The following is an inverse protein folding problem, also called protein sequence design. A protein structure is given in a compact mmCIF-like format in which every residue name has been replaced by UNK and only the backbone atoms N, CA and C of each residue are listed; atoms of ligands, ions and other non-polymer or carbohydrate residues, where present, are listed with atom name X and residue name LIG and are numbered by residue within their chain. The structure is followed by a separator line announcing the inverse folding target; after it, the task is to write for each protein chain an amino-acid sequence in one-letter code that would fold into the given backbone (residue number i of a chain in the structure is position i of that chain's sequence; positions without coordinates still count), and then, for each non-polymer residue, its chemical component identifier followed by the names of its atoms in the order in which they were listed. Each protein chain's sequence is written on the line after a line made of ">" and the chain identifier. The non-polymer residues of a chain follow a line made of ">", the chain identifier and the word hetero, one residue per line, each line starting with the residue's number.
data_IF_827170043481
#
_entry.id   IF_827170043481
#
_cell.length_a   1.000
_cell.length_b   1.000
_cell.length_c   1.000
_cell.angle_alpha   90.00
_cell.angle_beta   90.00
_cell.angle_gamma   90.00
#
_symmetry.space_group_name_H-M   'P 1'
#
loop_
_entity.id
_entity.type
_entity.pdbx_description
1 polymer ?
#
# COMPACT_ATOMS: atom_id res chain seq x y z
N UNK A 1 9.71 -23.15 39.31
CA UNK A 1 10.79 -23.34 37.94
C UNK A 1 10.44 -24.56 36.88
N UNK A 2 10.68 -25.57 37.51
CA UNK A 2 10.34 -27.05 36.25
C UNK A 2 9.14 -26.80 35.55
N UNK A 3 8.12 -26.21 35.81
CA UNK A 3 6.69 -26.03 35.21
C UNK A 3 6.81 -25.00 33.82
N UNK A 4 7.40 -23.84 34.53
CA UNK A 4 7.96 -22.98 33.22
C UNK A 4 8.44 -23.25 32.56
N UNK A 5 9.72 -23.67 32.61
CA UNK A 5 10.74 -24.46 32.10
C UNK A 5 10.27 -25.53 30.70
N UNK A 6 9.47 -26.77 31.07
CA UNK A 6 8.95 -27.39 30.43
C UNK A 6 8.23 -26.98 29.99
N UNK A 7 7.35 -26.19 30.20
CA UNK A 7 6.00 -25.15 29.26
C UNK A 7 6.64 -24.51 27.95
N UNK A 8 7.63 -23.38 28.38
CA UNK A 8 8.48 -23.20 27.16
C UNK A 8 9.20 -23.89 26.36
N UNK A 9 9.75 -24.80 26.73
CA UNK A 9 10.20 -26.06 25.33
C UNK A 9 9.51 -26.52 24.79
N UNK A 10 8.25 -27.08 25.82
CA UNK A 10 6.92 -27.65 24.48
C UNK A 10 6.55 -26.61 23.54
N UNK A 11 6.32 -25.22 24.17
CA UNK A 11 5.92 -24.40 23.03
C UNK A 11 7.14 -23.92 21.93
N UNK A 12 7.74 -23.53 22.41
CA UNK A 12 9.40 -23.41 21.86
C UNK A 12 9.89 -24.44 20.41
N UNK A 13 9.75 -25.69 20.68
CA UNK A 13 10.18 -27.16 20.08
C UNK A 13 8.70 -26.84 19.25
N UNK A 14 7.61 -26.42 19.30
CA UNK A 14 6.36 -26.56 18.53
C UNK A 14 6.71 -25.74 17.08
N UNK A 15 7.50 -24.41 17.31
CA UNK A 15 7.51 -23.25 16.55
C UNK A 15 9.27 -23.97 15.41
N UNK A 16 9.92 -24.69 16.16
CA UNK A 16 11.53 -24.95 15.59
C UNK A 16 10.65 -25.91 14.36
N UNK A 17 9.89 -26.79 14.98
CA UNK A 17 9.51 -28.53 14.44
C UNK A 17 8.33 -27.43 12.89
N UNK A 18 7.65 -26.72 12.92
CA UNK A 18 7.02 -26.15 11.79
C UNK A 18 7.29 -25.15 10.58
N UNK A 19 8.40 -24.42 11.79
CA UNK A 19 9.20 -22.85 10.44
C UNK A 19 10.50 -22.65 10.57
N UNK A 20 10.90 -23.54 11.84
CA UNK A 20 12.40 -23.19 11.69
C UNK A 20 13.04 -22.66 12.45
N UNK A 21 11.88 -21.80 13.84
CA UNK A 21 12.13 -21.13 14.16
C UNK A 21 11.48 -21.24 15.49
N UNK A 22 11.98 -21.07 16.90
CA UNK A 22 11.65 -20.90 18.16
C UNK A 22 10.10 -20.13 18.32
N UNK A 23 9.37 -20.89 19.02
CA UNK A 23 7.74 -20.14 19.00
C UNK A 23 7.93 -18.85 19.89
N UNK A 24 8.97 -19.25 21.01
CA UNK A 24 8.98 -17.65 22.04
C UNK A 24 9.93 -16.82 21.63
N UNK A 25 10.85 -17.26 21.06
CA UNK A 25 12.06 -16.24 20.39
C UNK A 25 11.22 -15.21 19.29
N UNK A 26 10.44 -16.15 18.14
CA UNK A 26 9.24 -15.38 17.30
C UNK A 26 8.41 -14.28 18.17
N UNK A 27 7.96 -14.52 19.38
CA UNK A 27 6.87 -14.12 19.97
C UNK A 27 7.91 -12.81 20.74
N UNK A 28 8.91 -12.90 21.62
CA UNK A 28 9.85 -12.16 21.85
C UNK A 28 10.24 -10.77 20.81
N UNK A 29 10.46 -11.40 19.77
CA UNK A 29 11.01 -10.55 18.81
C UNK A 29 9.63 -9.30 18.52
N UNK A 30 8.61 -10.17 17.97
CA UNK A 30 7.42 -9.80 18.27
C UNK A 30 7.27 -8.02 19.07
N UNK A 31 7.42 -8.89 20.57
CA UNK A 31 7.01 -8.00 21.33
C UNK A 31 7.87 -6.43 21.50
N UNK A 32 9.41 -7.37 20.86
CA UNK A 32 10.24 -5.42 21.00
C UNK A 32 10.03 -5.11 19.68
N UNK A 33 10.02 -5.39 19.05
CA UNK A 33 8.97 -4.78 17.84
C UNK A 33 8.01 -3.95 17.80
N UNK A 34 6.75 -4.66 18.37
CA UNK A 34 5.30 -3.53 18.67
C UNK A 34 5.69 -3.26 19.85
N UNK A 35 6.34 -3.06 20.88
CA UNK A 35 6.30 -2.31 21.93
C UNK A 35 7.11 -1.41 22.15
N UNK A 36 8.26 -1.62 22.02
CA UNK A 36 9.34 -0.72 21.85
C UNK A 36 10.14 -0.37 20.83
N UNK A 37 9.30 -0.56 19.21
CA UNK A 37 9.62 -0.17 18.29
C UNK A 37 10.97 -0.26 17.53
N UNK A 38 11.57 -1.87 18.06
CA UNK A 38 13.17 -2.55 18.03
C UNK A 38 12.79 -3.41 16.69
N UNK A 39 12.28 -3.39 15.61
CA UNK A 39 12.12 -4.42 14.54
C UNK A 39 13.62 -5.59 14.40
N UNK A 40 14.36 -5.35 14.62
CA UNK A 40 15.84 -6.01 14.23
C UNK A 40 15.66 -7.44 14.62
N UNK A 41 15.44 -7.63 15.86
CA UNK A 41 14.94 -9.39 15.95
C UNK A 41 14.12 -10.09 15.46
N UNK A 42 12.98 -9.22 15.09
CA UNK A 42 12.03 -10.08 13.88
C UNK A 42 12.25 -9.60 12.60
N UNK A 43 12.32 -9.24 11.64
CA UNK A 43 13.41 -8.65 10.73
C UNK A 43 14.03 -10.16 10.83
N UNK A 44 15.28 -10.53 11.15
CA UNK A 44 15.96 -11.32 11.67
C UNK A 44 15.58 -12.76 11.27
N UNK A 45 14.36 -12.96 11.93
CA UNK A 45 13.49 -14.19 11.90
C UNK A 45 12.92 -14.20 10.17
N UNK A 46 12.38 -13.20 10.27
CA UNK A 46 11.72 -12.76 8.27
C UNK A 46 12.58 -13.38 7.80
N UNK A 47 14.02 -12.52 7.22
CA UNK A 47 14.92 -12.63 6.44
C UNK A 47 15.30 -14.22 6.20
N UNK A 48 15.27 -14.82 7.36
CA UNK A 48 15.52 -16.84 7.33
C UNK A 48 14.00 -17.44 6.75
N UNK A 49 13.21 -16.79 6.75
CA UNK A 49 11.75 -17.67 6.52
C UNK A 49 11.88 -17.00 4.85
N UNK A 50 11.69 -15.65 4.51
CA UNK A 50 11.38 -15.14 3.22
C UNK A 50 12.40 -15.68 2.31
N UNK A 51 11.12 -15.71 1.27
CA UNK A 51 11.72 -15.88 -0.41
C UNK A 51 12.52 -15.04 -1.25
N UNK A 52 13.54 -15.27 -1.90
CA UNK A 52 13.85 -14.22 -2.54
C UNK A 52 12.81 -14.40 -4.64
N UNK A 53 12.39 -13.16 -4.85
CA UNK A 53 11.76 -13.07 -5.59
C UNK A 53 12.23 -11.76 -6.76
N UNK A 54 11.89 -11.80 -7.88
CA UNK A 54 11.64 -9.99 -8.46
C UNK A 54 10.78 -9.22 -8.39
N UNK A 55 10.88 -7.94 -7.25
CA UNK A 55 9.77 -6.95 -7.84
C UNK A 55 10.20 -5.86 -9.04
N UNK A 56 8.39 -5.15 -9.10
CA UNK A 56 8.32 -4.19 -10.63
C UNK A 56 8.39 -3.11 -9.91
N UNK A 57 8.71 -2.20 -10.47
CA UNK A 57 8.41 -0.97 -10.02
C UNK A 57 7.92 -0.23 -10.95
N UNK A 58 6.78 0.92 -11.41
CA UNK A 58 6.36 1.56 -12.31
C UNK A 58 6.61 2.88 -11.71
N UNK A 59 7.46 4.38 -12.93
CA UNK A 59 7.71 5.63 -12.35
C UNK A 59 7.18 6.05 -13.81
N UNK A 60 6.28 7.65 -13.11
CA UNK A 60 6.33 8.62 -14.04
C UNK A 60 6.67 9.49 -14.00
N UNK A 61 7.39 10.18 -14.55
CA UNK A 61 7.96 11.66 -14.27
C UNK A 61 7.66 12.35 -15.06
N UNK A 62 6.65 13.60 -14.12
CA UNK A 62 6.53 14.94 -15.34
C UNK A 62 7.64 16.09 -15.02
N UNK A 63 8.03 15.87 -16.12
CA UNK A 63 8.74 17.35 -16.46
C UNK A 63 8.33 18.61 -17.18
N UNK A 64 9.05 19.00 -17.16
CA UNK A 64 9.85 20.92 -17.39
C UNK A 64 11.29 20.80 -18.07
N UNK A 65 10.99 20.26 -19.35
CA UNK A 65 12.63 20.77 -19.99
C UNK A 65 13.24 18.86 -19.08
N UNK A 66 14.23 18.97 -19.03
CA UNK A 66 14.60 17.72 -18.58
C UNK A 66 14.69 17.36 -16.50
N UNK A 67 14.31 18.36 -15.97
CA UNK A 67 14.21 18.33 -14.52
C UNK A 67 12.87 17.55 -13.94
N UNK A 68 12.45 16.89 -13.25
CA UNK A 68 10.86 16.20 -13.25
C UNK A 68 10.34 17.10 -12.20
N UNK A 69 9.62 17.86 -11.63
CA UNK A 69 8.77 18.64 -10.68
C UNK A 69 7.65 18.08 -9.95
N UNK A 70 7.14 16.78 -10.25
CA UNK A 70 6.52 15.61 -9.71
C UNK A 70 6.63 14.24 -10.39
N UNK A 71 6.86 13.21 -9.49
CA UNK A 71 7.18 11.96 -10.03
C UNK A 71 5.82 11.09 -8.88
N UNK A 72 5.45 10.10 -9.69
CA UNK A 72 4.39 9.25 -9.19
C UNK A 72 5.20 8.16 -9.34
N UNK A 73 5.14 7.07 -8.20
CA UNK A 73 5.95 5.99 -7.94
C UNK A 73 4.83 4.96 -7.78
N UNK A 74 4.58 3.66 -8.52
CA UNK A 74 3.54 2.57 -8.21
C UNK A 74 4.41 1.35 -7.91
N UNK A 75 4.89 1.09 -6.64
CA UNK A 75 5.45 0.11 -6.48
C UNK A 75 4.30 -1.46 -6.57
N UNK A 76 4.90 -2.69 -7.28
CA UNK A 76 4.39 -3.75 -7.12
C UNK A 76 4.70 -4.74 -5.70
N UNK A 77 4.66 -3.84 -4.48
CA UNK A 77 4.84 -4.74 -2.96
C UNK A 77 4.12 -3.87 -2.41
N UNK A 78 3.69 -4.83 -1.14
CA UNK A 78 2.81 -4.45 -0.24
C UNK A 78 3.67 -3.61 0.99
N UNK A 79 3.44 -2.56 1.62
CA UNK A 79 3.80 -2.13 2.47
C UNK A 79 3.45 -2.41 3.76
N UNK A 80 3.97 -3.26 4.31
CA UNK A 80 3.80 -4.09 5.50
C UNK A 80 4.81 -4.75 6.20
N UNK A 81 4.91 -5.29 7.23
CA UNK A 81 3.95 -5.69 7.94
C UNK A 81 2.91 -4.82 8.91
N UNK A 82 3.64 -4.13 9.58
CA UNK A 82 3.32 -2.70 10.39
C UNK A 82 4.76 -2.41 11.30
N UNK A 83 4.09 -0.82 11.04
CA UNK A 83 4.79 0.07 12.07
C UNK A 83 6.59 0.21 11.36
N UNK A 84 7.44 0.24 11.67
CA UNK A 84 8.76 0.19 11.21
C UNK A 84 9.47 -0.82 10.81
N UNK A 85 8.64 -2.16 10.87
CA UNK A 85 9.01 -3.14 10.20
C UNK A 85 9.18 -3.46 8.66
N UNK A 86 9.70 -4.13 8.18
CA UNK A 86 9.91 -4.87 6.74
C UNK A 86 9.69 -3.47 5.58
N UNK A 87 9.10 -3.44 4.48
CA UNK A 87 8.02 -2.33 3.55
C UNK A 87 7.00 -1.75 4.32
N UNK A 88 6.93 -1.56 5.52
CA UNK A 88 5.74 -0.64 6.26
C UNK A 88 5.85 0.58 6.13
N UNK A 89 7.14 1.33 5.79
CA UNK A 89 7.36 2.91 5.48
C UNK A 89 7.70 3.07 4.22
N UNK A 90 7.60 2.25 3.36
CA UNK A 90 8.27 2.29 2.03
C UNK A 90 7.50 3.72 1.09
N UNK A 91 6.38 3.97 1.50
CA UNK A 91 5.82 4.57 0.70
C UNK A 91 6.26 6.36 0.62
N UNK A 92 6.40 6.37 1.89
CA UNK A 92 7.16 7.60 3.04
C UNK A 92 8.83 7.93 2.42
N UNK A 93 8.92 6.83 2.72
CA UNK A 93 10.80 6.77 2.39
C UNK A 93 11.03 6.61 0.79
N UNK A 94 9.98 6.33 0.00
CA UNK A 94 10.16 6.57 -1.74
C UNK A 94 10.17 8.09 -1.58
N UNK A 95 8.61 8.48 -1.12
CA UNK A 95 8.55 10.20 -1.50
C UNK A 95 9.93 10.72 -1.00
N UNK A 96 10.07 10.94 0.90
CA UNK A 96 10.94 11.74 1.21
C UNK A 96 12.40 11.56 0.18
N UNK A 97 13.07 10.29 0.23
CA UNK A 97 14.17 10.43 -0.49
C UNK A 97 14.26 10.85 -2.30
N UNK A 98 13.36 10.62 -3.03
CA UNK A 98 13.30 11.16 -4.20
C UNK A 98 12.87 12.80 -4.15
N UNK A 99 12.62 13.40 -3.47
CA UNK A 99 11.98 14.48 -3.10
C UNK A 99 13.25 15.74 -2.61
N UNK A 100 13.86 14.45 -2.03
CA UNK A 100 14.96 15.42 -1.16
C UNK A 100 16.13 15.52 -2.50
N UNK A 101 16.59 14.42 -3.51
CA UNK A 101 16.91 14.31 -4.67
C UNK A 101 16.96 15.40 -5.56
N UNK A 102 15.12 15.22 -5.68
CA UNK A 102 14.99 15.52 -7.15
C UNK A 102 14.64 17.36 -6.87
N UNK A 103 14.01 17.43 -5.61
CA UNK A 103 13.07 18.55 -5.79
C UNK A 103 11.44 18.39 -6.27
N UNK A 104 11.23 17.29 -6.80
CA UNK A 104 9.81 16.95 -7.18
C UNK A 104 9.15 17.26 -6.30
N UNK A 105 7.61 17.00 -5.90
CA UNK A 105 6.71 16.41 -5.53
C UNK A 105 6.27 15.21 -5.64
N UNK A 106 6.71 13.98 -5.28
CA UNK A 106 6.57 12.58 -5.16
C UNK A 106 5.09 12.37 -4.37
N UNK A 107 4.07 11.28 -5.31
CA UNK A 107 2.88 10.38 -4.90
C UNK A 107 3.37 8.91 -5.07
N UNK A 108 3.00 7.94 -4.28
CA UNK A 108 3.48 6.92 -4.12
C UNK A 108 1.92 6.19 -3.74
N UNK A 109 1.24 6.03 -4.71
CA UNK A 109 -0.17 5.03 -4.40
C UNK A 109 -0.06 4.05 -4.66
N UNK A 110 -0.65 2.69 -4.09
CA UNK A 110 -0.31 1.17 -3.89
C UNK A 110 -0.57 0.45 -5.07
N UNK A 111 0.33 -0.18 -5.70
CA UNK A 111 0.00 -1.15 -6.67
C UNK A 111 -1.00 -2.71 -6.55
N UNK A 112 -1.11 -3.05 -7.47
CA UNK A 112 -2.15 -4.72 -7.09
C UNK A 112 -0.75 -5.38 -6.54
N UNK A 113 -0.81 -5.68 -4.97
CA UNK A 113 0.37 -6.40 -4.48
C UNK A 113 -0.64 -6.79 -2.80
N UNK A 114 -0.60 -7.96 -2.33
CA UNK A 114 -0.77 -8.31 -1.27
C UNK A 114 0.58 -8.86 -0.31
N UNK A 115 0.37 -8.92 0.89
CA UNK A 115 0.59 -9.29 2.20
C UNK A 115 1.94 -10.37 1.80
N UNK A 116 1.92 -11.16 1.04
CA UNK A 116 2.70 -12.18 0.25
C UNK A 116 3.81 -11.13 0.02
N UNK A 117 4.18 -9.93 -0.61
CA UNK A 117 5.03 -8.88 -0.93
C UNK A 117 5.60 -8.26 0.25
N UNK A 118 5.17 -8.41 1.29
CA UNK A 118 5.71 -7.66 2.41
C UNK A 118 7.40 -7.81 2.55
N UNK A 119 8.13 -7.00 2.36
CA UNK A 119 9.54 -7.45 2.57
C UNK A 119 9.80 -7.29 3.70
N UNK A 120 11.00 -8.23 3.76
CA UNK A 120 11.49 -9.28 4.92
C UNK A 120 12.12 -8.23 6.15
N UNK A 121 12.78 -7.31 5.58
CA UNK A 121 13.50 -5.91 6.65
C UNK A 121 13.86 -4.75 5.79
N UNK A 122 14.09 -3.85 6.46
CA UNK A 122 14.54 -2.74 6.09
C UNK A 122 15.93 -2.63 5.38
N UNK A 123 16.63 -3.58 5.43
CA UNK A 123 17.70 -3.72 3.85
C UNK A 123 17.05 -3.80 3.33
N UNK A 124 16.23 -4.82 2.97
CA UNK A 124 15.37 -5.19 1.97
C UNK A 124 14.67 -4.14 1.13
N UNK A 125 14.20 -2.92 1.63
CA UNK A 125 13.24 -1.60 1.92
C UNK A 125 14.37 -0.93 1.10
N UNK A 126 15.39 -0.85 1.78
CA UNK A 126 16.27 0.07 1.22
C UNK A 126 17.34 0.23 0.20
N UNK A 127 17.53 -1.39 -0.15
CA UNK A 127 17.87 -1.70 -1.49
C UNK A 127 16.62 -1.25 -2.28
N UNK A 128 15.52 -1.37 -2.59
CA UNK A 128 14.12 -1.60 -3.24
C UNK A 128 14.36 0.22 -3.58
N UNK A 129 14.61 1.03 -2.26
CA UNK A 129 14.65 2.41 -2.87
C UNK A 129 15.78 3.07 -3.70
N UNK A 130 17.21 2.31 -2.89
CA UNK A 130 18.05 2.98 -3.84
C UNK A 130 17.61 2.92 -5.44
N UNK A 131 17.11 1.58 -5.52
CA UNK A 131 17.41 1.06 -7.32
C UNK A 131 15.59 2.04 -7.82
N UNK A 132 15.27 2.38 -6.82
CA UNK A 132 14.19 3.91 -7.43
C UNK A 132 14.59 5.18 -7.93
N UNK A 133 15.71 5.27 -6.59
CA UNK A 133 16.06 6.65 -6.56
C UNK A 133 17.51 6.74 -7.80
N UNK A 134 18.22 5.59 -8.38
CA UNK A 134 19.09 5.13 -9.56
C UNK A 134 18.21 5.31 -10.65
N UNK A 135 17.10 5.25 -11.04
CA UNK A 135 16.40 5.07 -11.72
C UNK A 135 15.95 6.27 -12.56
N UNK A 136 16.09 7.91 -11.54
CA UNK A 136 16.13 9.12 -12.14
C UNK A 136 16.98 9.76 -12.68
N UNK A 137 17.32 10.51 -13.79
CA UNK A 137 16.63 10.77 -14.85
C UNK A 137 15.73 9.69 -15.63
N UNK A 138 14.53 9.56 -15.53
CA UNK A 138 14.05 9.22 -16.76
C UNK A 138 14.46 9.50 -18.11
N UNK A 139 14.49 8.84 -19.24
CA UNK A 139 14.71 9.63 -20.88
C UNK A 139 13.35 8.80 -21.63
N UNK A 140 13.27 9.83 -22.44
CA UNK A 140 12.00 9.54 -23.19
C UNK A 140 10.98 10.11 -23.10
N UNK A 141 11.08 11.44 -23.15
CA UNK A 141 9.58 11.67 -22.43
C UNK A 141 8.54 12.05 -23.26
N UNK A 142 7.01 12.25 -23.58
CA UNK A 142 6.08 12.59 -24.14
C UNK A 142 5.15 13.68 -23.95
N UNK A 143 4.99 14.24 -24.91
CA UNK A 143 3.94 15.75 -24.97
C UNK A 143 2.60 15.87 -24.66
N UNK A 144 2.06 14.63 -24.95
CA UNK A 144 0.62 13.81 -25.41
C UNK A 144 0.18 13.21 -24.29
N UNK A 145 -0.93 13.42 -23.60
CA UNK A 145 -1.89 12.35 -23.12
C UNK A 145 -2.91 12.35 -23.62
N UNK A 146 -4.00 11.53 -23.08
CA UNK A 146 -5.70 11.21 -23.57
C UNK A 146 -6.80 11.80 -22.22
N UNK A 147 -7.71 11.70 -22.35
CA UNK A 147 -8.23 12.27 -21.59
C UNK A 147 -8.60 10.79 -20.76
N UNK A 148 -9.32 10.89 -19.45
CA UNK A 148 -10.02 9.79 -18.38
C UNK A 148 -10.65 8.66 -19.15
N UNK A 149 -10.59 8.06 -19.56
CA UNK A 149 -11.92 6.90 -19.85
C UNK A 149 -12.44 5.99 -18.69
N UNK A 150 -13.23 6.41 -18.21
CA UNK A 150 -14.56 5.21 -17.27
C UNK A 150 -15.03 3.96 -18.02
N UNK A 151 -14.95 2.88 -16.98
CA UNK A 151 -15.53 1.78 -17.57
C UNK A 151 -16.04 1.16 -15.66
N UNK A 152 -17.14 1.26 -15.41
CA UNK A 152 -17.83 0.34 -14.72
C UNK A 152 -19.27 -0.55 -15.19
N UNK A 153 -19.32 -1.89 -14.39
CA UNK A 153 -20.21 -2.44 -13.61
C UNK A 153 -20.55 -3.16 -12.70
N UNK A 154 -21.71 -2.77 -12.40
CA UNK A 154 -21.89 -2.89 -10.74
C UNK A 154 -21.30 -1.75 -9.91
N UNK A 155 -20.41 -2.46 -9.10
CA UNK A 155 -19.28 -2.22 -7.97
C UNK A 155 -17.86 -2.15 -8.82
N UNK A 156 -17.67 -2.63 -10.02
CA UNK A 156 -16.62 -2.18 -10.43
C UNK A 156 -15.66 -1.50 -11.57
N UNK A 157 -15.22 -0.60 -10.79
CA UNK A 157 -14.12 0.47 -11.44
C UNK A 157 -13.33 0.46 -12.00
N UNK A 158 -12.99 0.89 -13.12
CA UNK A 158 -11.47 1.10 -13.90
C UNK A 158 -11.63 2.34 -14.39
N UNK A 159 -10.96 2.95 -14.70
CA UNK A 159 -10.07 4.15 -15.45
C UNK A 159 -9.08 4.11 -15.87
N UNK A 160 -8.82 4.13 -17.11
CA UNK A 160 -7.82 4.66 -17.87
C UNK A 160 -7.18 5.95 -18.51
N UNK A 161 -6.38 6.57 -18.23
CA UNK A 161 -5.42 7.62 -19.01
C UNK A 161 -4.08 7.29 -19.84
N UNK A 162 -4.00 7.46 -20.84
CA UNK A 162 -2.71 7.12 -21.84
C UNK A 162 -1.87 8.80 -21.44
N UNK A 163 -0.63 8.11 -20.86
CA UNK A 163 0.27 9.30 -20.42
C UNK A 163 1.44 8.79 -21.48
N UNK A 164 1.07 9.44 -22.57
CA UNK A 164 2.68 9.47 -23.54
C UNK A 164 2.01 8.21 -24.30
N UNK A 165 3.16 7.12 -23.57
CA UNK A 165 2.68 5.65 -24.68
C UNK A 165 2.33 4.42 -23.55
N UNK A 166 1.78 5.16 -22.22
CA UNK A 166 1.71 4.02 -20.82
C UNK A 166 0.34 4.39 -20.42
N UNK A 167 -0.26 3.22 -20.51
CA UNK A 167 -1.79 3.19 -19.46
C UNK A 167 -1.09 3.87 -18.35
N UNK A 168 -2.33 4.41 -17.38
CA UNK A 168 -2.48 5.18 -16.39
C UNK A 168 -3.71 4.10 -15.89
N UNK A 169 -3.95 2.92 -15.36
CA UNK A 169 -5.08 2.45 -15.09
C UNK A 169 -5.22 2.28 -13.65
N UNK A 170 -6.24 2.92 -12.81
CA UNK A 170 -6.77 2.59 -11.77
C UNK A 170 -8.22 1.33 -11.57
N UNK A 171 -7.59 1.07 -10.26
CA UNK A 171 -9.23 0.24 -9.95
C UNK A 171 -9.41 0.23 -8.43
N UNK A 172 -10.96 0.18 -8.52
CA UNK A 172 -11.63 0.74 -7.41
C UNK A 172 -13.08 -0.16 -7.57
N UNK A 173 -13.26 -0.63 -6.43
CA UNK A 173 -14.61 -1.34 -5.70
C UNK A 173 -15.43 -0.57 -5.33
N UNK A 174 -15.21 1.06 -4.82
CA UNK A 174 -16.21 1.73 -4.05
C UNK A 174 -17.23 2.01 -4.66
N UNK A 175 -18.45 2.10 -3.56
CA UNK A 175 -18.38 2.05 -2.50
C UNK A 175 -18.41 0.93 -1.67
N UNK A 176 -18.29 -0.71 -2.58
CA UNK A 176 -17.92 -1.91 -1.48
C UNK A 176 -16.55 -1.74 -0.96
N UNK A 177 -16.55 -2.37 -0.04
CA UNK A 177 -14.70 -2.50 0.62
C UNK A 177 -14.32 -3.81 -0.17
N UNK A 178 -12.84 -3.47 -0.22
CA UNK A 178 -11.98 -4.26 -1.08
C UNK A 178 -10.47 -3.75 -0.44
N UNK A 179 -9.70 -5.32 0.24
CA UNK A 179 -8.72 -5.33 0.28
C UNK A 179 -7.47 -5.20 -0.62
N UNK A 180 -6.36 -5.65 -0.77
CA UNK A 180 -5.42 -5.75 -1.76
C UNK A 180 -5.63 -6.49 -3.14
N UNK A 181 -5.71 -6.23 -4.07
CA UNK A 181 -5.91 -6.46 -5.47
C UNK A 181 -4.47 -7.18 -5.61
N UNK A 182 -4.90 -8.81 -6.51
CA UNK A 182 -4.16 -9.88 -6.62
C UNK A 182 -3.03 -9.49 -7.47
N UNK A 183 -1.70 -9.71 -7.56
CA UNK A 183 -0.34 -9.07 -8.51
C UNK A 183 -0.27 -9.97 -9.36
N UNK A 184 -1.65 -11.01 -10.18
CA UNK A 184 -2.33 -11.23 -11.00
C UNK A 184 -2.64 -11.13 -12.19
N UNK A 185 -3.52 -9.85 -11.34
CA UNK A 185 -4.39 -9.06 -12.05
C UNK A 185 -3.36 -7.90 -12.31
N UNK A 186 -2.81 -7.04 -11.84
CA UNK A 186 -1.87 -6.22 -12.39
C UNK A 186 -0.69 -6.77 -13.70
N UNK A 187 -0.24 -7.84 -13.71
CA UNK A 187 0.19 -8.26 -15.00
C UNK A 187 -0.64 -8.86 -16.44
N UNK A 188 -2.02 -9.27 -15.51
CA UNK A 188 -2.27 -9.51 -16.95
C UNK A 188 -2.77 -8.39 -17.37
N UNK A 189 -3.20 -7.41 -16.84
CA UNK A 189 -3.79 -5.71 -17.28
C UNK A 189 -2.58 -5.20 -17.93
N UNK A 190 -1.33 -5.12 -17.39
CA UNK A 190 0.45 -4.94 -18.07
C UNK A 190 0.47 -5.27 -19.54
N UNK A 191 0.06 -6.68 -19.45
CA UNK A 191 -0.28 -7.65 -20.86
C UNK A 191 -0.44 -7.10 -21.88
N UNK A 192 -1.83 -6.72 -21.43
CA UNK A 192 -3.29 -6.15 -22.20
C UNK A 192 -2.99 -5.16 -22.90
N UNK A 193 -2.25 -4.26 -22.03
CA UNK A 193 -2.05 -3.16 -22.37
C UNK A 193 -0.45 -3.09 -23.38
N UNK A 194 0.28 -3.76 -23.58
CA UNK A 194 1.34 -3.98 -24.56
C UNK A 194 0.78 -4.85 -25.54
N UNK A 195 -0.34 -5.66 -25.86
CA UNK A 195 -0.53 -5.86 -26.49
C UNK A 195 -2.08 -5.29 -27.26
N UNK A 196 -2.14 -4.27 -26.34
CA UNK A 196 -2.64 -3.06 -27.25
C UNK A 196 -1.99 -1.94 -28.52
N UNK A 197 -0.26 -2.14 -27.98
CA UNK A 197 0.29 -1.28 -28.63
C UNK A 197 1.07 -0.04 -28.12
N UNK A 198 0.83 -0.29 -26.60
CA UNK A 198 1.44 0.98 -25.78
C UNK A 198 2.32 0.08 -25.09
N UNK A 199 3.51 0.92 -24.75
CA UNK A 199 4.67 0.68 -24.28
C UNK A 199 5.11 -0.31 -22.82
N UNK A 200 3.71 -0.10 -21.78
CA UNK A 200 4.04 -0.32 -20.89
C UNK A 200 1.82 -0.09 -20.04
N UNK A 201 1.79 0.04 -18.75
CA UNK A 201 1.03 0.40 -17.95
C UNK A 201 1.35 0.20 -16.29
N UNK A 202 0.87 1.30 -16.00
CA UNK A 202 1.15 1.29 -14.38
C UNK A 202 -0.39 0.96 -13.97
N UNK A 203 -0.63 -0.09 -12.69
CA UNK A 203 -1.67 -0.27 -12.73
C UNK A 203 -1.95 0.37 -11.19
N UNK A 204 -2.94 0.59 -10.72
CA UNK A 204 -2.93 1.36 -9.29
C UNK A 204 -4.17 0.54 -8.77
N UNK A 205 -3.98 -0.21 -7.72
CA UNK A 205 -5.19 -0.35 -6.60
C UNK A 205 -5.03 0.70 -5.88
N UNK A 206 -6.82 1.34 -5.74
CA UNK A 206 -6.75 2.65 -5.09
C UNK A 206 -6.68 2.29 -4.01
N UNK A 207 -7.51 1.30 -3.26
CA UNK A 207 -7.35 1.03 -1.73
C UNK A 207 -7.94 2.00 -0.67
N UNK A 208 -9.75 2.32 -1.44
CA UNK A 208 -9.98 3.89 -1.09
C UNK A 208 -11.32 3.87 -0.31
N UNK A 209 -11.56 2.47 -0.07
CA UNK A 209 -12.67 2.34 0.61
C UNK A 209 -12.71 0.59 1.44
N UNK A 210 -12.75 1.18 2.50
CA UNK A 210 -13.46 -0.17 3.88
C UNK A 210 -14.43 -0.25 4.95
N UNK A 211 -15.23 -0.96 4.97
CA UNK A 211 -16.29 -1.58 5.81
C UNK A 211 -15.34 -1.86 6.94
N UNK A 212 -16.49 -1.85 8.28
CA UNK A 212 -15.64 -2.45 9.58
C UNK A 212 -15.05 -4.17 9.05
N UNK A 213 -15.87 -4.74 8.17
CA UNK A 213 -15.54 -6.37 7.96
C UNK A 213 -14.82 -5.76 6.81
N UNK A 214 -13.14 -6.69 6.38
CA UNK A 214 -12.55 -6.59 5.19
C UNK A 214 -13.63 -7.44 4.19
N UNK A 215 -14.02 -7.63 2.92
CA UNK A 215 -14.10 -8.28 2.05
C UNK A 215 -13.10 -8.64 0.74
N UNK A 216 -12.47 -9.59 0.71
CA UNK A 216 -11.55 -10.22 -0.36
C UNK A 216 -12.49 -10.43 -1.25
N UNK A 217 -11.91 -10.05 -2.48
CA UNK A 217 -12.56 -10.11 -4.24
C UNK A 217 -12.64 -11.71 -4.21
N UNK A 218 -14.11 -11.85 -4.82
CA UNK A 218 -13.71 -13.73 -5.25
C UNK A 218 -12.98 -13.82 -6.75
N UNK A 219 -12.89 -14.82 -7.38
CA UNK A 219 -11.79 -15.06 -8.60
C UNK A 219 -13.15 -14.68 -9.33
N UNK A 220 -14.44 -14.90 -9.29
CA UNK A 220 -15.23 -13.92 -10.27
C UNK A 220 -15.13 -12.16 -10.37
N UNK A 221 -15.04 -11.91 -9.44
CA UNK A 221 -15.03 -10.71 -9.05
C UNK A 221 -14.12 -9.78 -9.38
N UNK A 222 -13.03 -10.54 -9.54
CA UNK A 222 -11.55 -10.04 -10.30
C UNK A 222 -10.91 -10.15 -11.46
N UNK A 223 -12.21 -11.11 -12.25
CA UNK A 223 -12.21 -11.31 -13.43
C UNK A 223 -13.31 -10.31 -13.94
N UNK A 224 -14.33 -9.91 -13.40
CA UNK A 224 -15.44 -8.44 -13.57
C UNK A 224 -14.42 -7.32 -13.80
N UNK A 225 -13.76 -7.27 -12.76
CA UNK A 225 -13.00 -5.80 -12.29
C UNK A 225 -11.75 -5.62 -13.84
N UNK A 226 -11.22 -7.01 -13.67
CA UNK A 226 -10.13 -7.18 -15.00
C UNK A 226 -11.10 -6.92 -15.95
N UNK A 227 -11.91 -7.15 -16.73
CA UNK A 227 -12.88 -6.51 -17.88
C UNK A 227 -13.02 -5.73 -18.28
N UNK A 228 -13.65 -4.91 -16.88
CA UNK A 228 -13.65 -3.19 -17.30
C UNK A 228 -12.51 -2.99 -17.31
N UNK A 229 -11.41 -3.32 -16.96
CA UNK A 229 -10.19 -2.17 -16.85
C UNK A 229 -9.59 -2.43 -18.58
N UNK A 230 -9.36 -3.85 -19.16
CA UNK A 230 -9.44 -3.97 -20.53
C UNK A 230 -10.42 -3.20 -21.35
N UNK A 231 -11.27 -3.34 -21.10
CA UNK A 231 -12.53 -2.40 -21.63
C UNK A 231 -12.21 -0.84 -21.67
N UNK A 232 -11.38 -0.19 -20.51
CA UNK A 232 -11.06 1.25 -20.53
C UNK A 232 -9.83 0.98 -21.34
N UNK A 233 -8.85 0.10 -21.40
CA UNK A 233 -7.58 0.19 -22.13
C UNK A 233 -7.93 -0.01 -23.82
N UNK A 234 -8.76 -0.84 -24.11
CA UNK A 234 -9.72 -0.40 -25.29
C UNK A 234 -10.00 0.89 -26.02
N UNK A 235 -10.82 1.24 -24.99
CA UNK A 235 -11.36 2.53 -25.43
C UNK A 235 -10.29 3.54 -25.50
N UNK A 236 -9.04 3.81 -24.20
CA UNK A 236 -8.38 5.09 -24.48
C UNK A 236 -7.30 4.77 -25.44
N UNK A 237 -7.06 3.82 -25.93
CA UNK A 237 -6.05 3.54 -27.17
C UNK A 237 -6.41 4.14 -28.56
N UNK A 238 -7.99 4.74 -28.46
CA UNK A 238 -8.76 5.33 -29.82
C UNK A 238 -8.58 6.79 -29.30
N UNK A 239 -8.34 7.39 -27.99
CA UNK A 239 -8.63 8.43 -27.59
C UNK A 239 -7.58 9.27 -28.16
N UNK A 240 -7.84 10.81 -28.69
CA UNK A 240 -7.12 11.80 -29.20
C UNK A 240 -5.93 12.17 -28.16
N UNK A 241 -4.66 11.93 -28.42
CA UNK A 241 -3.59 12.77 -27.78
C UNK A 241 -3.37 14.01 -27.90
N UNK A 242 -3.50 15.08 -26.82
CA UNK A 242 -3.05 16.89 -27.04
C UNK A 242 -2.22 17.03 -25.83
N UNK A 243 -1.62 17.80 -26.36
CA UNK A 243 -0.82 18.70 -25.24
C UNK A 243 -1.08 19.18 -24.16
N UNK A 244 0.07 18.68 -22.85
CA UNK A 244 -0.99 19.29 -21.67
C UNK A 244 -0.07 20.29 -20.86
N UNK A 245 -0.94 20.43 -19.37
CA UNK A 245 -0.36 21.07 -18.65
C UNK A 245 -0.30 20.31 -17.22
N UNK A 246 0.71 20.13 -16.52
CA UNK A 246 0.54 19.36 -15.07
C UNK A 246 0.95 20.39 -14.02
N UNK A 247 0.36 20.14 -13.09
CA UNK A 247 0.26 21.25 -11.83
C UNK A 247 -0.15 20.00 -10.70
N UNK A 248 1.10 20.48 -9.48
CA UNK A 248 1.06 19.39 -8.11
C UNK A 248 0.95 20.44 -7.26
N UNK A 249 0.85 19.37 -6.16
CA UNK A 249 0.87 20.42 -4.85
C UNK A 249 0.79 19.13 -3.53
N UNK A 250 1.79 19.47 -2.57
CA UNK A 250 1.82 18.25 -1.22
C UNK A 250 1.20 19.28 0.07
N UNK A 251 0.65 18.75 0.85
CA UNK A 251 0.36 18.95 2.21
C UNK A 251 0.32 17.76 3.22
N UNK A 252 1.11 18.23 4.19
CA UNK A 252 1.51 17.32 5.55
C UNK A 252 0.74 18.17 6.64
N UNK A 253 -0.39 17.49 6.93
CA UNK A 253 -1.95 18.03 7.99
C UNK A 253 -0.84 17.98 8.96
N UNK A 254 -0.61 19.21 9.73
CA UNK A 254 -0.26 18.98 11.54
C UNK A 254 -1.03 18.99 12.46
N UNK A 255 -2.68 18.72 12.05
CA UNK A 255 -3.60 18.45 12.88
C UNK A 255 -3.90 16.68 12.81
N UNK A 256 -3.14 16.09 12.15
CA UNK A 256 -3.54 14.99 11.62
C UNK A 256 -2.13 14.11 12.55
N UNK A 257 -2.78 12.88 12.93
CA UNK A 257 -1.40 12.23 13.45
C UNK A 257 -1.48 10.92 12.79
N UNK A 258 -0.47 9.94 13.02
CA UNK A 258 -0.62 8.02 12.40
C UNK A 258 -1.52 7.48 13.87
N UNK A 259 -1.83 8.35 14.88
CA UNK A 259 -3.10 7.64 15.29
C UNK A 259 -4.51 7.65 15.19
N UNK A 260 -4.68 8.62 13.87
CA UNK A 260 -6.01 8.90 13.02
C UNK A 260 -5.61 8.72 11.83
N UNK A 261 -5.01 8.16 11.40
CA UNK A 261 -4.68 7.33 10.06
C UNK A 261 -3.73 7.72 9.29
N UNK A 262 -3.66 8.84 9.69
CA UNK A 262 -2.59 9.90 8.75
C UNK A 262 -1.31 9.58 9.01
N UNK A 263 -0.37 8.73 7.54
CA UNK A 263 1.19 8.63 7.48
C UNK A 263 1.73 10.00 7.38
N UNK A 264 3.00 9.82 7.64
CA UNK A 264 3.55 11.13 7.28
C UNK A 264 3.83 11.54 6.44
N UNK A 265 3.31 10.79 4.93
CA UNK A 265 3.51 11.35 3.44
C UNK A 265 2.58 12.40 3.05
N UNK A 266 1.23 12.50 3.79
CA UNK A 266 0.50 13.70 4.30
C UNK A 266 -0.34 13.17 2.56
N UNK A 267 -1.13 13.90 2.02
CA UNK A 267 -1.74 14.42 0.67
C UNK A 267 -0.71 14.81 -0.51
N UNK A 268 -1.25 14.55 -1.56
CA UNK A 268 -0.57 14.65 -3.17
C UNK A 268 -1.81 14.80 -4.06
N UNK A 269 -1.95 16.07 -4.61
CA UNK A 269 -2.79 16.03 -5.71
C UNK A 269 -2.25 16.75 -6.64
N UNK A 270 -2.10 15.64 -7.83
CA UNK A 270 -1.69 15.84 -9.44
C UNK A 270 -2.79 16.10 -10.21
N UNK A 271 -2.55 17.48 -10.83
CA UNK A 271 -3.70 17.64 -11.88
C UNK A 271 -3.02 17.80 -13.11
N UNK A 272 -3.78 17.16 -14.23
CA UNK A 272 -3.21 17.02 -15.90
C UNK A 272 -4.49 17.77 -16.40
N UNK A 273 -3.71 18.79 -17.41
CA UNK A 273 -4.89 19.65 -18.02
C UNK A 273 -4.66 19.33 -19.80
N UNK A 274 -5.48 19.62 -20.37
CA UNK A 274 -5.82 18.86 -21.73
C UNK A 274 -6.38 20.81 -22.02
N UNK A 275 -6.66 20.34 -23.45
CA UNK A 275 -7.21 21.77 -24.10
C UNK A 275 -8.98 21.77 -23.38
N UNK A 276 -9.51 20.26 -23.03
CA UNK A 276 -11.22 20.12 -23.18
C UNK A 276 -10.89 19.50 -21.77
N UNK A 277 -10.39 19.22 -20.68
CA UNK A 277 -10.40 18.32 -20.04
C UNK A 277 -9.26 18.52 -18.62
N UNK A 278 -9.88 18.21 -17.02
CA UNK A 278 -8.93 18.37 -16.06
C UNK A 278 -9.06 17.06 -15.24
N UNK A 279 -8.35 16.80 -15.59
CA UNK A 279 -7.66 15.07 -14.40
C UNK A 279 -7.13 15.20 -12.86
N UNK A 280 -7.64 14.97 -12.36
CA UNK A 280 -7.25 14.85 -10.97
C UNK A 280 -7.10 13.88 -10.08
N UNK A 281 -5.45 13.33 -9.78
CA UNK A 281 -5.17 12.19 -9.16
C UNK A 281 -4.92 12.75 -7.57
N UNK A 282 -5.51 12.24 -6.91
CA UNK A 282 -5.19 12.32 -5.27
C UNK A 282 -4.75 11.34 -4.30
N UNK A 283 -3.48 11.46 -3.76
CA UNK A 283 -2.90 9.90 -2.80
C UNK A 283 -2.92 10.54 -1.67
N UNK A 284 -3.20 10.15 -0.79
CA UNK A 284 -3.71 10.37 0.99
C UNK A 284 -2.72 9.25 1.51
N UNK A 285 -1.78 9.50 2.47
CA UNK A 285 -0.79 8.17 3.01
C UNK A 285 -1.73 7.95 4.29
N UNK A 286 -2.04 7.25 3.75
CA UNK A 286 -2.85 5.71 4.97
C UNK A 286 -3.20 4.85 4.50
N UNK A 287 -3.59 3.90 5.15
CA UNK A 287 -3.68 2.06 5.05
C UNK A 287 -4.82 2.35 3.68
N UNK A 288 -6.20 2.14 4.33
CA UNK A 288 -7.09 2.33 3.53
C UNK A 288 -8.09 3.55 4.03
N UNK A 289 -9.25 3.84 3.64
CA UNK A 289 -10.14 4.91 3.16
C UNK A 289 -12.03 4.17 3.97
N UNK A 290 -12.32 5.09 5.01
CA UNK A 290 -13.20 4.23 5.67
C UNK A 290 -14.88 5.01 4.04
N UNK A 291 -15.73 4.07 4.29
CA UNK A 291 -16.55 4.00 3.63
C UNK A 291 -17.42 5.76 3.35
N UNK A 292 -17.62 5.65 1.88
CA UNK A 292 -18.43 7.04 1.44
C UNK A 292 -17.52 8.78 1.53
N UNK A 293 -16.16 8.16 2.36
CA UNK A 293 -15.35 9.87 2.26
C UNK A 293 -14.50 9.70 0.99
N UNK A 294 -14.12 8.32 -0.16
CA UNK A 294 -14.15 9.12 -1.40
C UNK A 294 -14.77 9.88 -2.08
N UNK A 295 -16.31 9.68 -2.39
CA UNK A 295 -17.02 10.13 -3.15
C UNK A 295 -17.58 11.41 -2.50
N UNK A 296 -17.44 11.59 -1.14
CA UNK A 296 -17.10 13.27 -0.72
C UNK A 296 -16.19 14.05 -1.32
N UNK A 297 -15.39 13.53 -1.25
CA UNK A 297 -13.50 13.98 -1.87
C UNK A 297 -13.79 14.25 -3.83
N UNK A 298 -14.46 13.26 -4.52
CA UNK A 298 -14.89 13.62 -5.56
C UNK A 298 -15.80 14.34 -5.69
N UNK A 299 -16.72 14.45 -5.05
CA UNK A 299 -17.45 15.79 -5.15
C UNK A 299 -17.05 16.76 -4.93
N UNK A 300 -16.48 16.79 -3.85
CA UNK A 300 -15.64 18.09 -3.86
C UNK A 300 -14.45 18.77 -4.76
N UNK A 301 -13.80 18.02 -5.19
CA UNK A 301 -12.97 17.87 -6.09
C UNK A 301 -13.37 18.58 -7.51
N UNK A 302 -14.53 17.88 -7.87
CA UNK A 302 -15.56 18.29 -8.81
C UNK A 302 -15.70 19.60 -9.32
N UNK A 303 -16.38 20.03 -7.72
CA UNK A 303 -17.07 21.12 -7.81
C UNK A 303 -16.05 22.78 -7.88
N UNK A 304 -14.98 22.04 -8.11
CA UNK A 304 -13.96 22.77 -8.19
C UNK A 304 -13.32 23.16 -9.92
N UNK A 305 -14.05 22.48 -10.53
CA UNK A 305 -14.00 22.61 -11.99
C UNK A 305 -12.98 21.43 -12.66
N UNK A 306 -12.46 20.78 -11.84
CA UNK A 306 -12.11 19.54 -12.11
C UNK A 306 -13.05 18.70 -13.20
N UNK A 307 -13.09 17.88 -13.90
CA UNK A 307 -13.51 17.12 -14.94
C UNK A 307 -13.81 15.69 -14.14
N UNK A 308 -12.45 15.28 -14.14
CA UNK A 308 -12.28 13.59 -13.58
C UNK A 308 -11.37 13.37 -12.29
N UNK A 309 -11.55 12.37 -11.55
CA UNK A 309 -10.52 12.14 -10.20
C UNK A 309 -10.51 11.28 -9.24
N UNK A 310 -9.45 10.49 -9.51
CA UNK A 310 -9.60 9.25 -8.74
C UNK A 310 -8.82 9.58 -7.49
N UNK A 311 -8.95 8.89 -6.47
CA UNK A 311 -8.81 8.98 -5.38
C UNK A 311 -7.59 7.45 -4.31
N UNK A 312 -6.98 7.75 -4.07
CA UNK A 312 -5.77 6.13 -3.29
C UNK A 312 -5.22 6.89 -2.14
N UNK A 313 -5.17 5.43 -1.47
CA UNK A 313 -4.18 5.65 -0.36
C UNK A 313 -2.96 5.01 -0.54
N UNK A 314 -2.31 4.92 0.21
CA UNK A 314 -0.63 4.32 -0.33
C UNK A 314 -0.93 3.50 0.27
N UNK A 315 -1.65 2.67 1.09
CA UNK A 315 -1.62 1.49 1.82
C UNK A 315 -0.31 1.03 2.87
N UNK A 316 -0.06 2.63 3.50
CA UNK A 316 0.61 2.82 4.46
C UNK A 316 0.90 1.86 5.94
N UNK A 317 1.27 1.00 6.13
CA UNK A 317 1.44 0.28 7.23
C UNK A 317 1.94 0.79 8.58
N UNK A 318 2.77 2.01 8.34
CA UNK A 318 2.93 2.96 9.79
C UNK A 318 1.96 3.12 10.56
N UNK A 319 0.70 3.53 10.09
CA UNK A 319 -0.51 3.72 10.68
C UNK A 319 -1.43 2.45 11.70
N UNK A 320 -0.66 1.12 11.29
CA UNK A 320 -1.37 -0.34 11.95
C UNK A 320 -0.60 -0.66 13.26
N UNK A 321 -0.91 -1.32 14.15
CA UNK A 321 -0.59 -1.40 15.38
C UNK A 321 -0.40 -0.55 16.56
N UNK A 322 -0.67 0.75 16.26
CA UNK A 322 -0.29 1.89 16.92
C UNK A 322 -0.81 1.56 18.21
N UNK A 323 -2.58 1.48 18.41
CA UNK A 323 -3.42 1.28 19.46
C UNK A 323 -4.57 0.28 19.28
N UNK A 324 -5.29 0.27 20.06
CA UNK A 324 -6.40 -0.64 19.71
C UNK A 324 -7.10 -0.30 19.17
N UNK A 325 -7.70 -0.82 18.58
CA UNK A 325 -8.84 -0.83 17.31
C UNK A 325 -9.31 -2.05 16.81
N UNK A 326 -10.28 -2.74 16.13
CA UNK A 326 -10.65 -3.90 15.92
C UNK A 326 -10.41 -4.15 14.35
N UNK A 327 -9.58 -3.70 13.69
CA UNK A 327 -8.65 -3.46 12.57
C UNK A 327 -7.28 -3.64 12.52
N UNK A 328 -7.11 -2.98 13.76
CA UNK A 328 -5.23 -2.68 13.74
C UNK A 328 -5.08 -1.50 13.94
N UNK A 329 -5.68 -0.91 12.83
CA UNK A 329 -5.49 0.21 12.62
C UNK A 329 -7.23 1.05 12.24
N UNK A 330 -6.76 2.61 11.96
CA UNK A 330 -8.01 3.70 11.62
C UNK A 330 -7.76 4.07 9.97
N UNK A 331 -8.76 3.50 9.27
CA UNK A 331 -8.84 4.12 7.82
C UNK A 331 -8.93 5.57 7.59
N UNK A 332 -8.59 6.24 6.85
CA UNK A 332 -8.92 7.63 6.78
C UNK A 332 -10.40 8.35 6.61
N UNK A 333 -10.75 9.13 7.57
CA UNK A 333 -11.83 9.49 7.66
C UNK A 333 -12.54 9.15 8.60
N UNK A 334 -12.22 7.66 9.28
CA UNK A 334 -12.85 7.09 10.52
C UNK A 334 -12.50 8.00 12.08
N UNK A 335 -11.34 8.80 12.21
CA UNK A 335 -11.31 9.02 13.47
C UNK A 335 -10.33 10.82 12.92
N UNK A 336 -10.45 11.24 11.49
CA UNK A 336 -10.22 12.37 10.98
C UNK A 336 -11.29 12.85 10.83
N UNK A 337 -11.38 14.31 10.91
CA UNK A 337 -12.68 15.54 10.92
C UNK A 337 -12.61 15.50 9.50
N UNK A 338 -13.61 14.67 8.66
CA UNK A 338 -13.74 14.87 7.10
C UNK A 338 -14.18 16.18 6.82
N UNK A 339 -14.86 16.84 7.61
CA UNK A 339 -14.47 18.69 6.87
C UNK A 339 -13.10 18.66 6.15
N UNK A 340 -12.65 18.80 8.08
CA UNK A 340 -11.17 19.28 7.81
C UNK A 340 -9.65 19.07 5.98
N UNK A 341 -10.33 17.38 6.38
CA UNK A 341 -9.50 16.45 5.27
C UNK A 341 -10.19 16.85 3.69
N UNK A 342 -11.61 17.30 3.58
CA UNK A 342 -12.17 17.68 2.81
C UNK A 342 -11.53 19.70 2.10
N UNK A 343 -11.65 20.09 3.06
CA UNK A 343 -10.88 21.80 2.99
C UNK A 343 -9.70 21.67 2.74
N UNK A 344 -8.81 20.83 3.44
CA UNK A 344 -7.25 20.37 3.00
C UNK A 344 -7.08 19.46 1.41
N UNK A 345 -7.68 19.21 0.89
CA UNK A 345 -8.03 18.38 -0.36
C UNK A 345 -7.98 19.65 -1.51
N UNK A 346 -9.60 19.96 -0.70
CA UNK A 346 -9.73 21.75 -1.48
C UNK A 346 -8.87 22.88 -1.93
N UNK A 347 -7.67 22.61 -0.87
CA UNK A 347 -6.78 23.63 -1.07
C UNK A 347 -5.85 23.23 -1.47
N UNK A 348 -5.17 21.93 -1.16
CA UNK A 348 -3.86 20.92 -2.22
C UNK A 348 -4.82 20.71 -3.99
N UNK A 349 -5.44 20.95 -4.19
CA UNK A 349 -6.30 21.13 -5.40
C UNK A 349 -6.22 22.13 -5.93
N UNK A 350 -7.17 23.41 -5.32
CA UNK A 350 -6.64 24.23 -5.67
C UNK A 350 -4.83 24.95 -6.20
N UNK A 351 -4.30 24.64 -5.20
CA UNK A 351 -2.67 25.10 -5.18
C UNK A 351 -2.43 24.24 -6.42
N UNK A 352 -2.57 23.10 -6.81
CA UNK A 352 -1.95 22.41 -8.18
C UNK A 352 -2.46 22.88 -9.11
N UNK A 353 -3.64 23.42 -9.07
CA UNK A 353 -4.31 24.24 -10.47
C UNK A 353 -3.60 25.92 -10.58
N UNK A 354 -2.83 25.84 -9.45
CA UNK A 354 -2.32 27.54 -9.63
C UNK A 354 -0.52 27.20 -10.10
N UNK A 355 -0.39 25.89 -10.19
CA UNK A 355 0.92 25.86 -10.56
C UNK A 355 1.22 25.08 -11.43
N UNK A 356 -0.05 24.98 -12.33
CA UNK A 356 -0.10 24.60 -13.82
C UNK A 356 0.90 24.68 -14.73
N UNK A 357 1.61 24.11 -15.21
CA UNK A 357 2.85 24.43 -16.59
C UNK A 357 2.77 23.54 -16.95
N UNK A 358 3.37 23.69 -18.83
CA UNK A 358 3.48 23.32 -19.55
C UNK A 358 4.31 21.87 -19.60
N UNK A 359 4.08 19.90 -19.42
CA UNK A 359 4.55 19.20 -19.50
C UNK A 359 4.81 18.11 -19.96
N UNK A 360 6.07 17.40 -20.19
CA UNK A 360 6.03 15.93 -20.58
C UNK A 360 5.97 15.06 -19.89
N UNK A 361 5.42 13.74 -19.72
CA UNK A 361 5.38 12.65 -18.54
C UNK A 361 6.92 11.59 -19.49
N UNK A 362 7.61 10.83 -18.54
CA UNK A 362 8.55 9.63 -19.28
C UNK A 362 8.07 8.60 -18.20
N UNK A 363 8.29 7.31 -19.08
CA UNK A 363 7.84 6.15 -18.49
C UNK A 363 8.94 5.07 -18.20
N UNK A 364 8.66 4.41 -17.22
CA UNK A 364 10.18 3.31 -16.63
C UNK A 364 9.52 2.26 -15.72
N UNK A 365 9.66 1.33 -16.16
CA UNK A 365 9.32 0.10 -15.29
C UNK A 365 10.92 -0.09 -15.09
N UNK A 366 11.09 0.11 -13.58
CA UNK A 366 11.86 -0.84 -13.16
C UNK A 366 12.49 -2.43 -12.39
N UNK A 367 12.69 -3.45 -12.46
CA UNK A 367 12.98 -4.69 -12.06
C UNK A 367 14.24 -4.67 -10.71
N UNK A 368 13.55 -4.79 -9.84
CA UNK A 368 14.95 -4.82 -8.33
C UNK A 368 14.94 -6.47 -8.33
N UNK A 369 16.29 -6.70 -8.57
CA UNK A 369 15.90 -8.46 -8.22
C UNK A 369 16.80 -9.00 -6.85
N UNK A 370 15.59 -10.21 -6.76
CA UNK A 370 16.48 -10.96 -5.72
C UNK A 370 16.01 -10.17 -4.34
N UNK A 371 15.05 -9.78 -4.26
CA UNK A 371 14.55 -9.01 -3.19
C UNK A 371 13.46 -9.98 -2.47
N UNK A 372 14.03 -9.92 -1.05
CA UNK A 372 13.05 -11.12 0.13
C UNK A 372 12.08 -10.38 0.54
N UNK A 373 10.51 -11.71 0.62
CA UNK A 373 9.69 -10.92 0.72
C UNK A 373 9.29 -12.22 1.62
N UNK A 374 7.91 -12.12 2.44
CA UNK A 374 7.63 -12.92 3.36
C UNK A 374 7.10 -14.13 2.85
N UNK A 375 6.46 -13.76 1.24
CA UNK A 375 5.83 -15.38 0.47
C UNK A 375 4.28 -15.92 1.09
N UNK A 376 3.61 -16.42 0.58
CA UNK A 376 2.24 -16.72 1.07
C UNK A 376 2.24 -17.99 1.44
N UNK A 377 3.48 -18.70 1.28
CA UNK A 377 3.23 -19.99 2.30
C UNK A 377 3.62 -20.05 3.26
N UNK A 378 5.07 -18.94 3.84
CA UNK A 378 5.71 -18.66 4.84
C UNK A 378 4.73 -17.57 6.08
N UNK A 379 3.38 -16.87 5.34
CA UNK A 379 2.72 -16.37 5.65
C UNK A 379 1.28 -17.31 6.64
N UNK A 380 1.16 -18.56 5.52
CA UNK A 380 0.03 -18.77 5.83
C UNK A 380 0.65 -20.29 7.26
N UNK A 381 1.97 -20.32 7.44
CA UNK A 381 2.64 -21.27 7.69
C UNK A 381 2.81 -20.64 9.34
N UNK A 382 3.05 -18.91 9.20
CA UNK A 382 3.34 -18.11 10.86
C UNK A 382 1.88 -18.27 11.26
N UNK A 383 0.86 -17.90 10.80
CA UNK A 383 -0.69 -17.69 10.82
C UNK A 383 -1.23 -19.23 11.20
N UNK A 384 -1.10 -20.84 11.14
CA UNK A 384 -1.27 -21.71 11.51
C UNK A 384 -0.42 -21.77 12.39
N UNK A 385 0.92 -21.67 13.23
CA UNK A 385 1.90 -21.28 14.02
C UNK A 385 1.27 -20.86 15.30
N UNK A 386 0.37 -19.57 15.02
CA UNK A 386 -0.29 -18.85 15.70
C UNK A 386 -1.42 -19.43 16.51
N UNK A 387 -2.03 -20.28 15.44
CA UNK A 387 -3.40 -20.81 16.58
C UNK A 387 -3.00 -21.64 16.84
N UNK A 388 -2.34 -22.71 16.17
CA UNK A 388 -2.16 -24.11 17.33
C UNK A 388 -1.21 -23.43 18.31
N UNK A 389 0.09 -22.43 18.61
CA UNK A 389 0.30 -22.51 19.69
C UNK A 389 -0.86 -22.15 20.48
N UNK A 390 -1.66 -20.65 20.01
CA UNK A 390 -2.88 -20.36 21.41
C UNK A 390 -3.91 -21.43 22.02
N UNK A 391 -4.04 -22.70 20.75
CA UNK A 391 -4.93 -23.88 21.63
C UNK A 391 -4.14 -24.39 22.61
N UNK A 392 -2.63 -24.85 22.37
CA UNK A 392 -1.87 -25.66 22.85
C UNK A 392 -1.54 -24.79 24.48
N UNK A 393 -1.43 -23.70 24.28
CA UNK A 393 -0.80 -22.34 26.07
C UNK A 393 -2.17 -22.56 26.57
N UNK A 394 -3.33 -22.51 25.80
CA UNK A 394 -4.81 -22.83 26.33
C UNK A 394 -4.98 -24.10 27.41
N UNK A 395 -4.64 -25.12 26.75
CA UNK A 395 -4.44 -26.66 27.44
C UNK A 395 -3.59 -26.85 28.26
N UNK A 396 -2.36 -26.67 27.52
CA UNK A 396 -0.64 -26.78 28.40
C UNK A 396 -0.50 -25.86 29.82
N UNK A 397 -1.22 -25.11 29.78
CA UNK A 397 -1.46 -23.40 30.79
C UNK A 397 -2.03 -24.66 31.90
N UNK A 398 -3.51 -25.11 31.50
CA UNK A 398 -4.29 -25.40 32.53
C UNK A 398 -3.71 -27.29 32.90
N UNK A 399 -2.94 -27.75 32.06
CA UNK A 399 -2.46 -29.01 32.59
C UNK A 399 -1.30 -28.77 33.89
N UNK A 400 -0.33 -28.10 33.05
CA UNK A 400 0.84 -27.93 33.82
C UNK A 400 0.47 -27.22 35.21
N UNK A 401 0.00 -26.26 34.98
CA UNK A 401 -0.35 -25.23 35.99
C UNK A 401 -1.46 -25.73 37.41
N UNK A 402 -2.18 -25.68 36.88
CA UNK A 402 -3.30 -26.04 37.84
C UNK A 402 -2.94 -27.12 38.78
N UNK A 403 -2.79 -28.13 38.60
CA UNK A 403 -2.13 -29.19 39.62
C UNK A 403 -0.80 -28.38 40.50
N UNK A 404 -0.22 -27.72 40.02
CA UNK A 404 0.95 -26.64 40.52
C UNK A 404 -0.33 -26.13 41.96
N UNK A 405 -0.85 -25.19 41.31
CA UNK A 405 -1.58 -24.93 42.06
C UNK A 405 -2.33 -25.26 43.15
N UNK A 406 -2.77 -26.39 42.57
CA UNK A 406 -3.50 -27.16 43.55
C UNK A 406 -2.76 -27.82 44.57
N UNK A 407 -1.80 -28.14 44.37
CA UNK A 407 -0.84 -28.78 45.31
C UNK A 407 -0.09 -27.46 46.17
N UNK A 408 -0.21 -25.98 46.34
CA UNK A 408 0.41 -24.67 46.46
C UNK A 408 -0.50 -24.70 47.21
N UNK A 409 -1.89 -24.48 46.77
CA UNK A 409 -2.72 -24.21 48.18
C UNK A 409 -2.92 -25.59 49.18
N UNK A 410 -2.60 -26.49 48.70
CA UNK A 410 -2.78 -27.98 49.71
C UNK A 410 -1.87 -27.70 50.91
N UNK A 411 -0.88 -27.25 49.95
CA UNK A 411 0.33 -27.26 50.59
C UNK A 411 0.23 -25.91 52.10
N UNK A 412 -0.42 -24.76 51.33
CA UNK A 412 -0.25 -24.17 52.17
C UNK A 412 -1.65 -23.74 53.65
N UNK A 413 -2.24 -25.25 53.39
CA UNK A 413 -3.67 -25.11 53.86
C UNK A 413 -3.32 -26.63 54.99
N UNK A 414 -2.07 -26.66 55.13
CA UNK A 414 -2.06 -27.66 55.78
C UNK A 414 -0.49 -27.16 57.12
N UNK A 415 -0.09 -25.65 56.28
CA UNK A 415 0.37 -25.12 57.44
C UNK A 415 -0.39 -24.03 58.24
#
# INVERSE_FOLDING_TARGET
>A
MGASIVFSRIIDSYGKRTIGIGAIDLFKAFVNSWAEGIPTGLEYQFEKLGEEIDVEIDLLAFEDCENPFAIMVVPALHPGPFRNVGSSTIPYDIQEKLSNKTGAVVCVPHGTAGHELDLTSAGQREKVIQAVVESIPIKGSFKGITRMVRVEKDYFKASCQVLGRSALVTLTCSPRSTEDLPTSLGKALTKFSLDSGLDGAVIIDSHNCIEQEASFLSMADTLVLQECAKEAIRRVVNEKRSHFECGVSHIVPEEFSMNDGMGPGGIVVLVLKTKSDHTAYVTIDGNNMIKGVREKILESIINLGINDCEIFTTDTHVVNAIGPSKRGYHPIGEKIDQKKLLDLIRKATQEALSNLRVAKVAFKKIKVKKVKVLGEKNILEITRLVDVIMKKIKTLAVTIFLPAIILAVALTAFF
#
